data_IF_295350559603
#
_entry.id   IF_295350559603
#
_cell.length_a   1.000
_cell.length_b   1.000
_cell.length_c   1.000
_cell.angle_alpha   90.00
_cell.angle_beta   90.00
_cell.angle_gamma   90.00
#
_symmetry.space_group_name_H-M   'P 1'
#
loop_
_entity.id
_entity.type
_entity.pdbx_description
1 polymer ?
#
# COMPACT_ATOMS: atom_id res chain seq x y z
N UNK A 1 -75.46 40.80 49.88
CA UNK A 1 -74.57 40.28 49.67
C UNK A 1 -73.04 40.23 49.89
N UNK A 2 -72.88 39.91 51.24
CA UNK A 2 -71.62 40.47 52.25
C UNK A 2 -70.23 40.23 51.03
N UNK A 3 -69.65 41.26 51.45
CA UNK A 3 -68.19 41.44 50.68
C UNK A 3 -67.13 40.36 51.47
N UNK A 4 -67.46 40.03 52.37
CA UNK A 4 -66.66 38.75 53.21
C UNK A 4 -67.14 37.30 52.36
N UNK A 5 -68.20 36.85 51.97
CA UNK A 5 -68.34 36.17 51.06
C UNK A 5 -67.71 35.77 49.99
N UNK A 6 -67.67 37.08 48.84
CA UNK A 6 -66.53 37.20 47.43
C UNK A 6 -65.01 36.74 48.22
N UNK A 7 -64.90 37.37 49.55
CA UNK A 7 -63.15 37.29 49.80
C UNK A 7 -62.73 35.67 49.51
N UNK A 8 -63.59 35.41 50.77
CA UNK A 8 -63.24 33.55 50.93
C UNK A 8 -63.78 32.44 49.61
N UNK A 9 -64.55 33.31 48.63
CA UNK A 9 -64.59 32.13 47.11
C UNK A 9 -63.06 32.60 46.78
N UNK A 10 -62.69 34.12 46.44
CA UNK A 10 -61.28 33.98 46.14
C UNK A 10 -60.44 33.72 46.62
N UNK A 11 -60.37 33.54 47.90
CA UNK A 11 -59.35 32.70 48.91
C UNK A 11 -59.74 31.38 48.33
N UNK A 12 -60.76 30.60 48.20
CA UNK A 12 -60.61 29.21 47.87
C UNK A 12 -60.31 28.80 46.60
N UNK A 13 -60.59 29.74 45.62
CA UNK A 13 -59.67 29.49 44.09
C UNK A 13 -58.64 29.71 44.12
N UNK A 14 -58.01 30.84 44.50
CA UNK A 14 -56.27 31.24 44.58
C UNK A 14 -55.91 29.43 45.57
N UNK A 15 -56.67 29.07 46.43
CA UNK A 15 -55.41 28.15 46.98
C UNK A 15 -55.63 26.69 45.96
N UNK A 16 -56.95 26.39 45.41
CA UNK A 16 -57.24 25.36 44.61
C UNK A 16 -56.08 25.95 43.10
N UNK A 17 -56.17 26.63 43.22
CA UNK A 17 -54.84 26.94 41.92
C UNK A 17 -53.74 27.11 41.86
N UNK A 18 -53.09 27.36 43.34
CA UNK A 18 -51.71 27.12 44.22
C UNK A 18 -51.35 25.46 43.97
N UNK A 19 -52.51 24.90 44.77
CA UNK A 19 -52.43 23.37 44.51
C UNK A 19 -52.30 22.92 43.32
N UNK A 20 -53.10 23.00 42.22
CA UNK A 20 -52.79 22.60 41.17
C UNK A 20 -51.56 22.84 40.18
N UNK A 21 -51.55 23.95 40.64
CA UNK A 21 -49.77 24.56 40.00
C UNK A 21 -49.25 23.65 40.90
N UNK A 22 -48.76 23.54 41.33
CA UNK A 22 -47.64 22.96 42.58
C UNK A 22 -47.84 21.49 42.43
N UNK A 23 -48.65 20.52 41.89
CA UNK A 23 -48.48 19.26 41.66
C UNK A 23 -48.46 19.16 40.17
N UNK A 24 -48.65 20.28 39.25
CA UNK A 24 -47.75 20.14 37.92
C UNK A 24 -46.67 20.64 38.12
N UNK A 25 -46.13 21.87 38.34
CA UNK A 25 -44.32 21.60 38.30
C UNK A 25 -43.71 20.93 38.72
N UNK A 26 -43.56 19.67 39.70
CA UNK A 26 -42.88 19.03 39.74
C UNK A 26 -42.24 17.77 39.15
N UNK A 27 -43.90 17.61 37.70
CA UNK A 27 -43.70 16.53 37.17
C UNK A 27 -43.01 17.22 35.76
N UNK A 28 -42.96 18.50 35.41
CA UNK A 28 -42.56 18.95 33.87
C UNK A 28 -40.96 18.84 34.64
N UNK A 29 -40.21 19.26 35.84
CA UNK A 29 -38.80 19.48 35.84
C UNK A 29 -38.24 17.68 36.26
N UNK A 30 -39.06 17.06 36.47
CA UNK A 30 -38.78 15.48 36.62
C UNK A 30 -38.65 15.05 35.08
N UNK A 31 -39.47 15.69 34.02
CA UNK A 31 -39.48 15.27 32.77
C UNK A 31 -38.53 15.18 31.97
N UNK A 32 -38.11 17.09 32.38
CA UNK A 32 -36.66 17.63 32.25
C UNK A 32 -35.51 17.37 32.13
N UNK A 33 -35.47 16.80 33.95
CA UNK A 33 -33.69 16.52 33.91
C UNK A 33 -33.52 14.85 33.53
N UNK A 34 -34.89 13.90 32.95
CA UNK A 34 -34.45 12.52 32.29
C UNK A 34 -34.46 12.60 31.18
N UNK A 35 -34.58 14.25 30.40
CA UNK A 35 -34.61 14.21 29.09
C UNK A 35 -33.00 14.27 29.22
N UNK A 36 -32.49 15.39 29.54
CA UNK A 36 -31.37 15.98 29.87
C UNK A 36 -30.20 15.39 29.88
N UNK A 37 -30.49 13.68 31.21
CA UNK A 37 -29.83 12.47 31.44
C UNK A 37 -29.38 12.07 29.92
N UNK A 38 -31.02 11.70 29.65
CA UNK A 38 -30.63 11.28 28.09
C UNK A 38 -29.72 11.48 26.80
N UNK A 39 -29.96 12.96 26.88
CA UNK A 39 -28.93 13.56 25.89
C UNK A 39 -27.48 13.49 26.05
N UNK A 40 -27.89 13.80 27.42
CA UNK A 40 -26.26 13.48 27.93
C UNK A 40 -25.34 11.98 27.62
N UNK A 41 -26.17 11.55 28.08
CA UNK A 41 -25.89 9.22 27.99
C UNK A 41 -25.66 9.19 26.21
N UNK A 42 -26.26 10.09 25.45
CA UNK A 42 -26.28 9.84 24.17
C UNK A 42 -24.68 10.64 23.46
N UNK A 43 -24.67 11.43 24.13
CA UNK A 43 -23.21 12.35 23.73
C UNK A 43 -22.22 12.13 24.17
N UNK A 44 -22.27 10.76 25.53
CA UNK A 44 -20.97 9.88 25.97
C UNK A 44 -20.72 8.98 25.12
N UNK A 45 -22.18 8.10 24.95
CA UNK A 45 -21.77 6.97 23.92
C UNK A 45 -21.12 7.55 22.77
N UNK A 46 -21.32 8.59 21.82
CA UNK A 46 -21.19 9.11 20.61
C UNK A 46 -19.62 9.62 20.79
N UNK A 47 -19.46 9.98 21.38
CA UNK A 47 -18.43 10.48 21.61
C UNK A 47 -17.01 9.18 22.03
N UNK A 48 -17.42 8.35 22.50
CA UNK A 48 -16.91 7.15 22.69
C UNK A 48 -16.61 6.22 21.68
N UNK A 49 -17.26 6.09 21.04
CA UNK A 49 -17.48 5.29 19.87
C UNK A 49 -17.26 6.08 18.36
N UNK A 50 -16.83 7.17 18.50
CA UNK A 50 -16.22 8.22 17.50
C UNK A 50 -14.57 7.70 18.04
N UNK A 51 -13.90 8.32 19.33
CA UNK A 51 -13.06 8.01 19.82
C UNK A 51 -11.84 6.67 19.35
N UNK A 52 -13.25 5.40 19.73
CA UNK A 52 -12.89 4.17 19.48
C UNK A 52 -12.46 3.75 18.08
N UNK A 53 -12.86 4.21 16.40
CA UNK A 53 -12.84 4.59 15.53
C UNK A 53 -11.98 5.14 15.24
N UNK A 54 -11.40 6.41 15.88
CA UNK A 54 -10.57 7.21 15.55
C UNK A 54 -9.27 6.13 15.71
N UNK A 55 -9.20 5.61 16.97
CA UNK A 55 -7.93 4.85 17.46
C UNK A 55 -8.00 3.70 16.43
N UNK A 56 -8.70 2.86 16.05
CA UNK A 56 -8.88 1.57 14.86
C UNK A 56 -8.32 2.73 13.89
N UNK A 57 -8.38 3.51 13.33
CA UNK A 57 -8.38 4.22 11.86
C UNK A 57 -6.85 4.37 12.11
N UNK A 58 -6.36 5.25 13.18
CA UNK A 58 -4.93 5.54 13.58
C UNK A 58 -3.91 4.50 13.36
N UNK A 59 -4.30 3.35 13.86
CA UNK A 59 -3.74 2.08 14.13
C UNK A 59 -3.38 1.50 12.64
N UNK A 60 -4.40 1.52 12.01
CA UNK A 60 -4.07 0.42 10.41
C UNK A 60 -3.65 1.91 10.07
N UNK A 61 -3.59 2.90 9.83
CA UNK A 61 -2.56 4.19 9.08
C UNK A 61 -0.99 3.65 9.45
N UNK A 62 -0.78 3.62 10.91
CA UNK A 62 0.45 3.12 11.79
C UNK A 62 0.84 1.51 10.87
N UNK A 63 0.05 1.03 10.71
CA UNK A 63 0.33 -0.30 10.39
C UNK A 63 0.53 -0.23 8.54
N UNK A 64 0.60 0.63 8.28
CA UNK A 64 0.29 0.91 6.59
C UNK A 64 1.84 1.42 6.25
N UNK A 65 2.12 2.19 7.20
CA UNK A 65 3.31 3.24 7.08
C UNK A 65 4.53 2.36 7.84
N UNK A 66 4.44 1.06 8.21
CA UNK A 66 5.55 0.46 8.85
C UNK A 66 5.52 -0.43 7.40
N UNK A 67 4.62 -0.97 7.04
CA UNK A 67 4.61 -1.95 6.34
C UNK A 67 5.49 -1.25 4.49
N UNK A 68 4.84 0.06 4.46
CA UNK A 68 5.20 1.06 3.30
C UNK A 68 6.91 0.74 3.64
N UNK A 69 7.80 1.30 4.40
CA UNK A 69 9.26 1.54 4.70
C UNK A 69 9.55 0.21 4.87
N UNK A 70 9.13 -1.05 5.64
CA UNK A 70 9.52 -1.86 5.12
C UNK A 70 9.72 -2.52 3.61
N UNK A 71 8.81 -2.46 2.94
CA UNK A 71 8.95 -2.75 1.39
C UNK A 71 10.00 -1.53 1.12
N UNK A 72 9.93 -0.60 0.99
CA UNK A 72 10.99 0.22 0.55
C UNK A 72 12.51 -0.03 0.78
N UNK A 73 12.60 -0.91 2.47
CA UNK A 73 14.10 -0.91 2.45
C UNK A 73 14.19 -2.61 1.78
N UNK A 74 13.00 -3.48 1.29
CA UNK A 74 13.66 -4.58 0.56
C UNK A 74 14.18 -4.07 -0.91
N UNK A 75 13.30 -3.43 -1.12
CA UNK A 75 13.66 -3.24 -2.55
C UNK A 75 15.16 -2.29 -2.87
N UNK A 76 15.49 -1.47 -1.79
CA UNK A 76 16.92 -1.19 -1.83
C UNK A 76 18.10 -2.72 -1.73
N UNK A 77 17.75 -2.88 -0.60
CA UNK A 77 18.95 -4.44 -0.44
C UNK A 77 18.93 -4.82 -1.59
N UNK A 78 17.87 -5.41 -2.82
CA UNK A 78 17.53 -6.22 -3.30
C UNK A 78 18.44 -5.38 -4.38
N UNK A 79 18.13 -4.00 -4.94
CA UNK A 79 19.19 -3.57 -5.77
C UNK A 79 20.60 -3.34 -5.25
N UNK A 80 21.14 -3.32 -4.53
CA UNK A 80 22.20 -2.81 -4.06
C UNK A 80 22.77 -4.26 -4.06
N UNK A 81 22.51 -5.65 -3.87
CA UNK A 81 22.62 -6.53 -3.44
C UNK A 81 22.84 -7.46 -5.51
N UNK A 82 22.17 -7.00 -6.21
CA UNK A 82 21.92 -7.45 -7.49
C UNK A 82 23.28 -6.29 -8.61
N UNK A 83 23.10 -5.32 -8.13
CA UNK A 83 24.81 -4.39 -8.49
C UNK A 83 26.10 -4.87 -8.05
N UNK A 84 25.52 -5.75 -7.17
CA UNK A 84 26.93 -6.10 -5.42
C UNK A 84 27.41 -7.43 -7.20
N UNK A 85 26.67 -7.98 -7.12
CA UNK A 85 26.53 -8.84 -8.02
C UNK A 85 27.06 -8.48 -9.72
N UNK A 86 26.60 -7.97 -9.66
CA UNK A 86 27.13 -6.99 -11.52
C UNK A 86 28.24 -6.83 -11.10
N UNK A 87 28.67 -5.98 -10.40
CA UNK A 87 30.29 -5.40 -10.21
C UNK A 87 31.37 -6.44 -10.12
N UNK A 88 30.81 -7.81 -9.45
CA UNK A 88 31.85 -8.82 -9.48
C UNK A 88 31.70 -9.55 -10.30
N UNK A 89 31.02 -9.87 -11.46
CA UNK A 89 30.65 -10.38 -12.60
C UNK A 89 31.37 -9.60 -13.34
N UNK A 90 31.20 -8.36 -14.18
CA UNK A 90 32.32 -7.76 -14.59
C UNK A 90 33.89 -7.74 -14.16
N UNK A 91 34.31 -7.52 -13.04
CA UNK A 91 35.44 -8.12 -12.10
C UNK A 91 36.08 -8.99 -12.46
N UNK A 92 35.27 -10.25 -12.42
CA UNK A 92 35.30 -11.62 -12.98
C UNK A 92 35.82 -11.86 -14.38
N UNK A 93 35.28 -11.24 -15.34
CA UNK A 93 35.65 -10.89 -17.12
C UNK A 93 36.45 -10.83 -17.14
N UNK A 94 37.02 -9.42 -16.29
CA UNK A 94 38.33 -8.56 -16.66
C UNK A 94 39.04 -9.60 -16.08
N UNK A 95 39.07 -10.05 -15.48
CA UNK A 95 40.35 -11.11 -14.53
C UNK A 95 40.52 -12.20 -15.24
N UNK A 96 39.68 -12.65 -16.22
CA UNK A 96 39.55 -13.47 -17.27
C UNK A 96 39.32 -15.06 -16.31
N UNK A 97 38.81 -14.69 -15.02
CA UNK A 97 38.10 -16.09 -13.93
C UNK A 97 37.09 -16.08 -14.12
N UNK A 98 36.76 -16.93 -15.11
CA UNK A 98 35.37 -17.28 -15.97
C UNK A 98 34.86 -18.63 -15.20
N UNK A 99 35.04 -19.04 -14.13
CA UNK A 99 34.90 -20.04 -13.31
C UNK A 99 33.67 -19.41 -12.39
N UNK A 100 33.61 -18.12 -11.83
CA UNK A 100 32.30 -17.65 -10.81
C UNK A 100 31.67 -16.70 -11.72
N UNK A 101 31.51 -16.76 -13.34
CA UNK A 101 30.63 -16.10 -13.92
C UNK A 101 29.10 -17.21 -13.82
N UNK A 102 28.28 -17.18 -13.22
CA UNK A 102 26.76 -17.46 -13.75
C UNK A 102 25.98 -16.93 -14.92
N UNK A 103 26.54 -17.63 -15.93
CA UNK A 103 25.45 -16.93 -17.02
C UNK A 103 24.09 -17.40 -16.87
N UNK A 104 23.22 -16.41 -17.28
CA UNK A 104 22.03 -16.94 -17.36
C UNK A 104 21.05 -17.69 -18.43
N UNK A 105 22.27 -17.48 -19.42
CA UNK A 105 21.80 -18.04 -20.70
C UNK A 105 22.24 -19.67 -20.86
N UNK A 106 20.98 -20.62 -21.20
CA UNK A 106 21.86 -21.98 -21.47
C UNK A 106 22.58 -22.35 -22.04
N UNK A 107 24.03 -23.02 -21.69
CA UNK A 107 24.73 -23.73 -22.74
C UNK A 107 24.25 -23.71 -24.27
N UNK A 108 23.45 -24.47 -23.95
CA UNK A 108 22.39 -25.28 -25.03
C UNK A 108 21.99 -24.30 -26.02
N UNK A 109 21.61 -22.93 -25.65
CA UNK A 109 21.54 -21.76 -26.56
C UNK A 109 22.39 -21.34 -27.39
N UNK A 110 23.72 -21.32 -26.71
CA UNK A 110 24.78 -20.58 -27.27
C UNK A 110 25.26 -22.11 -28.16
N UNK A 111 24.83 -23.28 -28.24
CA UNK A 111 25.43 -24.27 -28.62
C UNK A 111 24.29 -23.86 -30.23
N UNK A 112 23.25 -24.16 -30.23
CA UNK A 112 22.42 -24.03 -31.24
C UNK A 112 22.73 -22.38 -32.13
N UNK A 113 22.81 -21.42 -31.62
CA UNK A 113 23.06 -20.50 -31.96
C UNK A 113 24.35 -20.48 -33.12
N UNK A 114 25.55 -21.25 -32.53
CA UNK A 114 27.11 -21.40 -33.11
C UNK A 114 26.52 -22.57 -34.39
N UNK A 115 25.72 -23.34 -34.18
CA UNK A 115 25.74 -24.58 -35.66
C UNK A 115 24.46 -24.01 -36.34
N UNK A 116 23.68 -22.44 -36.03
CA UNK A 116 22.89 -22.16 -37.10
C UNK A 116 23.53 -20.91 -38.08
N UNK A 117 24.84 -20.78 -37.58
CA UNK A 117 25.31 -19.64 -38.27
C UNK A 117 26.30 -20.68 -39.32
N UNK A 118 25.66 -19.73 -40.46
CA UNK A 118 27.11 -20.31 -41.89
C UNK A 118 28.37 -19.52 -42.07
N UNK A 119 28.24 -18.18 -41.60
CA UNK A 119 28.68 -17.01 -42.46
C UNK A 119 30.64 -17.40 -41.85
N UNK A 120 31.21 -17.11 -42.56
CA UNK A 120 32.51 -17.08 -42.73
C UNK A 120 32.90 -15.54 -42.55
N UNK A 121 32.10 -14.86 -43.19
CA UNK A 121 33.03 -12.98 -43.31
C UNK A 121 31.44 -12.25 -42.49
N UNK A 122 31.99 -11.66 -41.51
CA UNK A 122 31.37 -11.07 -40.66
C UNK A 122 31.07 -9.80 -41.64
N UNK A 123 29.69 -9.50 -42.08
CA UNK A 123 29.23 -7.98 -42.46
C UNK A 123 28.02 -7.17 -42.15
N UNK A 124 28.07 -6.17 -41.65
CA UNK A 124 27.14 -5.65 -40.64
C UNK A 124 25.87 -5.50 -41.19
N UNK A 125 25.28 -5.67 -42.28
CA UNK A 125 23.92 -5.75 -42.90
C UNK A 125 23.43 -7.17 -42.66
N UNK A 126 24.17 -8.28 -42.80
CA UNK A 126 24.14 -9.37 -43.31
C UNK A 126 23.67 -9.61 -41.55
N UNK A 127 24.13 -9.66 -40.81
CA UNK A 127 24.45 -9.94 -39.08
C UNK A 127 22.78 -9.48 -38.53
N UNK A 128 22.86 -7.98 -39.10
CA UNK A 128 21.33 -7.40 -38.82
C UNK A 128 20.13 -8.12 -39.15
N UNK A 129 20.21 -8.18 -40.51
CA UNK A 129 19.02 -9.41 -41.32
C UNK A 129 18.65 -10.05 -40.59
N UNK A 130 19.77 -11.18 -40.56
CA UNK A 130 19.93 -12.77 -40.23
C UNK A 130 19.63 -12.18 -38.51
N UNK A 131 19.62 -11.55 -37.46
CA UNK A 131 18.78 -11.10 -36.18
C UNK A 131 18.19 -10.89 -36.27
N UNK A 132 17.37 -10.71 -37.19
CA UNK A 132 16.01 -10.18 -37.25
C UNK A 132 15.63 -11.94 -36.96
N UNK A 133 15.57 -12.27 -38.64
CA UNK A 133 15.05 -13.54 -38.90
C UNK A 133 15.09 -14.63 -38.12
N UNK A 134 16.08 -14.74 -37.23
CA UNK A 134 16.54 -15.44 -36.06
C UNK A 134 15.69 -15.13 -34.35
N UNK A 135 15.00 -13.82 -34.33
CA UNK A 135 15.20 -12.99 -33.07
C UNK A 135 15.98 -12.84 -31.92
N UNK A 136 17.27 -12.97 -32.12
CA UNK A 136 18.45 -12.66 -31.37
C UNK A 136 18.80 -11.75 -31.39
N UNK A 137 19.70 -10.61 -30.31
CA UNK A 137 20.39 -9.53 -30.52
C UNK A 137 21.21 -9.46 -31.31
N UNK A 138 21.53 -8.48 -31.89
CA UNK A 138 22.89 -8.77 -33.00
C UNK A 138 24.40 -8.92 -32.58
N UNK A 139 24.49 -8.26 -31.32
CA UNK A 139 25.49 -8.82 -30.53
C UNK A 139 25.83 -10.00 -30.06
N UNK A 140 24.96 -11.30 -29.87
CA UNK A 140 24.87 -12.43 -29.80
C UNK A 140 25.36 -13.07 -30.72
N UNK A 141 24.68 -12.81 -32.08
CA UNK A 141 24.89 -13.46 -33.14
C UNK A 141 26.56 -12.80 -33.91
N UNK A 142 26.88 -12.07 -33.49
CA UNK A 142 28.31 -11.21 -33.78
C UNK A 142 29.35 -12.12 -32.96
N UNK A 143 29.19 -12.43 -31.58
CA UNK A 143 29.96 -13.51 -30.68
C UNK A 143 30.09 -14.74 -31.39
N UNK A 144 28.54 -15.24 -31.57
CA UNK A 144 28.74 -16.62 -31.97
C UNK A 144 29.18 -16.37 -33.13
N UNK A 145 28.92 -16.16 -33.94
CA UNK A 145 29.82 -15.65 -36.08
C UNK A 145 31.76 -15.90 -35.19
N UNK A 146 31.91 -14.79 -34.44
CA UNK A 146 33.26 -14.92 -34.33
C UNK A 146 33.96 -15.75 -33.26
N UNK A 147 33.20 -16.54 -32.43
CA UNK A 147 33.84 -17.86 -32.09
C UNK A 147 33.86 -18.80 -32.96
N UNK A 148 32.91 -19.06 -34.11
CA UNK A 148 33.04 -19.89 -35.28
C UNK A 148 34.25 -19.46 -36.07
N UNK A 149 34.37 -18.39 -36.37
CA UNK A 149 35.68 -17.70 -37.18
C UNK A 149 36.76 -18.25 -36.10
N UNK A 150 37.04 -18.46 -35.08
CA UNK A 150 38.39 -18.96 -34.16
C UNK A 150 38.01 -20.18 -34.16
N UNK A 151 37.37 -21.01 -34.08
CA UNK A 151 37.26 -22.37 -34.17
C UNK A 151 37.68 -22.77 -35.61
N UNK A 152 37.36 -22.40 -36.64
CA UNK A 152 38.15 -22.65 -38.05
C UNK A 152 39.30 -22.44 -38.37
N UNK A 153 40.04 -21.31 -37.43
CA UNK A 153 41.54 -21.15 -37.76
C UNK A 153 42.49 -22.07 -36.66
N UNK A 154 41.79 -22.39 -35.64
CA UNK A 154 42.59 -23.37 -34.85
C UNK A 154 42.77 -25.23 -35.10
N UNK A 155 41.85 -24.96 -36.35
CA UNK A 155 41.82 -26.44 -37.22
C UNK A 155 42.73 -26.42 -38.63
#
# INVERSE_FOLDING_TARGET
>A
MNKLIKILILCSIGVTLFIILSEISPNLDMRLTQIIEYIIIQKERFLTESFLLMLIISFEVAILIVLSIYWRKEKIVSLVTKNKNIKKNIRAIRNEDLLDVKFKYPNKYRRTLLNKIKYKKLNDETLTKQAKKLSVAKGELFLAARLKQLQEQQR
#
